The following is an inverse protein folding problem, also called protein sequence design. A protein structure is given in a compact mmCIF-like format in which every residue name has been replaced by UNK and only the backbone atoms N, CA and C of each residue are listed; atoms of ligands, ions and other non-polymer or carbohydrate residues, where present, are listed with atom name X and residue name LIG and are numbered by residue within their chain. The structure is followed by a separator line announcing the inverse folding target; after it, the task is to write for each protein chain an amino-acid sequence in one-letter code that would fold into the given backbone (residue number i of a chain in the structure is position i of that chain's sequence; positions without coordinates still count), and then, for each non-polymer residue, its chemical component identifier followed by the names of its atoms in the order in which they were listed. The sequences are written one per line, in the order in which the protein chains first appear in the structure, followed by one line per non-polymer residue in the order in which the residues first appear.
data_IF_293731375600
#
_entry.id   IF_293731375600
#
_cell.length_a   1.000
_cell.length_b   1.000
_cell.length_c   1.000
_cell.angle_alpha   90.00
_cell.angle_beta   90.00
_cell.angle_gamma   90.00
#
_symmetry.space_group_name_H-M   'P 1'
#
loop_
_entity.id
_entity.type
_entity.pdbx_description
1 polymer ?
#
# COMPACT_ATOMS: atom_id res chain seq x y z
N UNK A 1 11.62 -5.86 25.23
CA UNK A 1 11.43 -6.87 24.32
C UNK A 1 10.49 -6.47 23.03
N UNK A 2 9.28 -5.84 23.08
CA UNK A 2 8.32 -5.22 22.27
C UNK A 2 9.00 -4.52 21.64
N UNK A 3 9.29 -3.62 21.89
CA UNK A 3 9.77 -2.35 21.18
C UNK A 3 10.74 -2.72 19.77
N UNK A 4 11.88 -3.91 20.89
CA UNK A 4 12.54 -4.20 18.98
C UNK A 4 12.46 -5.10 18.27
N UNK A 5 10.84 -5.64 18.43
CA UNK A 5 9.88 -6.53 17.47
C UNK A 5 9.02 -5.75 16.80
N UNK A 6 8.89 -4.19 17.19
CA UNK A 6 8.29 -2.80 16.31
C UNK A 6 9.01 -2.36 15.57
N UNK A 7 10.32 -2.21 16.10
CA UNK A 7 11.55 -1.56 15.02
C UNK A 7 11.61 -2.46 13.98
N UNK A 8 11.89 -4.24 14.51
CA UNK A 8 12.10 -5.04 13.38
C UNK A 8 11.40 -4.99 12.15
N UNK A 9 9.73 -5.20 12.44
CA UNK A 9 9.01 -5.16 11.76
C UNK A 9 9.39 -3.27 10.57
N UNK A 10 9.22 -2.55 11.19
CA UNK A 10 9.36 -0.86 10.69
C UNK A 10 10.40 -1.68 9.69
N UNK A 11 11.52 -1.97 9.99
CA UNK A 11 12.80 -2.52 9.24
C UNK A 11 12.28 -3.05 8.47
N UNK A 12 11.92 -4.05 7.95
CA UNK A 12 10.72 -4.64 7.71
C UNK A 12 10.26 -4.94 6.44
N UNK A 13 9.03 -3.78 6.72
CA UNK A 13 8.41 -2.53 5.86
C UNK A 13 9.21 -1.88 4.89
N UNK A 14 10.27 -1.64 5.39
CA UNK A 14 11.31 -0.65 4.47
C UNK A 14 11.99 -1.51 3.41
N UNK A 15 12.58 -2.53 3.80
CA UNK A 15 13.27 -3.62 2.70
C UNK A 15 12.30 -4.08 1.55
N UNK A 16 10.84 -4.53 2.35
CA UNK A 16 9.87 -4.97 1.35
C UNK A 16 9.63 -4.39 0.36
N UNK A 17 9.26 -2.28 0.94
CA UNK A 17 9.38 -1.57 -0.16
C UNK A 17 10.29 -1.09 -1.03
N UNK A 18 11.17 -1.21 -0.53
CA UNK A 18 12.76 -1.19 -1.44
C UNK A 18 13.07 -2.31 -2.38
N UNK A 19 12.69 -3.38 -1.92
CA UNK A 19 12.45 -4.63 -2.85
C UNK A 19 11.33 -4.49 -3.88
N UNK A 20 10.43 -4.17 -3.80
CA UNK A 20 9.20 -4.00 -4.83
C UNK A 20 9.20 -2.68 -5.82
N UNK A 21 9.86 -1.52 -5.17
CA UNK A 21 10.35 -0.68 -5.97
C UNK A 21 11.26 -0.62 -6.85
N UNK A 22 12.39 -1.81 -6.48
CA UNK A 22 13.76 -2.29 -7.42
C UNK A 22 13.22 -3.40 -8.52
N UNK A 23 12.02 -4.15 -7.84
CA UNK A 23 11.56 -5.15 -8.97
C UNK A 23 10.52 -4.25 -9.52
N UNK A 24 9.71 -3.49 -9.37
CA UNK A 24 9.21 -2.89 -10.52
C UNK A 24 9.87 -1.77 -11.32
N UNK A 25 10.95 -1.25 -11.05
CA UNK A 25 11.88 -0.53 -11.96
C UNK A 25 12.38 -1.75 -13.27
N UNK A 26 12.75 -2.99 -12.26
CA UNK A 26 13.41 -3.75 -12.94
C UNK A 26 11.89 -4.28 -14.53
N UNK A 27 11.36 -4.32 -14.21
CA UNK A 27 10.00 -4.75 -14.77
C UNK A 27 9.36 -3.45 -16.10
N UNK A 28 9.76 -2.29 -15.36
CA UNK A 28 9.89 -1.05 -16.30
C UNK A 28 10.83 -1.27 -17.04
N UNK A 29 11.83 -1.20 -17.23
CA UNK A 29 12.90 -1.20 -18.25
C UNK A 29 12.76 -2.30 -19.02
N UNK A 30 12.40 -3.69 -18.50
CA UNK A 30 12.27 -4.47 -19.56
C UNK A 30 10.88 -4.98 -20.52
N UNK A 31 9.66 -4.20 -19.96
CA UNK A 31 8.52 -3.73 -20.47
C UNK A 31 8.86 -2.38 -21.57
N UNK A 32 9.61 -1.55 -21.27
CA UNK A 32 9.99 -0.82 -22.17
C UNK A 32 11.01 -1.40 -23.73
N UNK A 33 11.88 -2.15 -23.34
CA UNK A 33 12.70 -2.90 -24.17
C UNK A 33 11.95 -3.76 -25.26
N UNK A 34 11.10 -4.64 -24.25
CA UNK A 34 10.08 -5.45 -24.91
C UNK A 34 9.12 -4.51 -26.08
N UNK A 35 9.05 -3.23 -25.38
CA UNK A 35 7.28 -2.70 -26.18
C UNK A 35 7.95 -1.55 -26.83
N UNK A 36 9.07 -1.11 -27.15
CA UNK A 36 9.68 -0.15 -28.14
C UNK A 36 9.66 -0.22 -29.88
N UNK A 37 9.27 -1.76 -29.99
CA UNK A 37 8.75 -1.56 -31.34
C UNK A 37 7.34 -1.20 -31.08
N UNK A 38 6.15 -1.01 -30.52
CA UNK A 38 4.88 -1.19 -31.35
C UNK A 38 3.83 0.11 -30.51
N UNK A 39 4.74 0.75 -29.18
CA UNK A 39 3.73 1.96 -28.53
C UNK A 39 4.42 2.72 -27.43
N UNK A 40 3.80 4.31 -27.93
CA UNK A 40 4.20 5.04 -26.61
C UNK A 40 3.87 4.80 -25.14
N UNK A 41 3.95 3.49 -25.03
CA UNK A 41 3.63 3.51 -23.35
C UNK A 41 4.64 4.43 -22.43
N UNK A 42 3.94 5.30 -21.08
CA UNK A 42 4.92 5.43 -20.10
C UNK A 42 4.73 4.50 -19.00
N UNK A 43 5.59 2.92 -18.96
CA UNK A 43 5.47 2.43 -18.01
C UNK A 43 5.63 2.74 -16.47
N UNK A 44 5.94 3.89 -16.48
CA UNK A 44 6.58 4.10 -14.89
C UNK A 44 5.83 4.34 -14.06
N UNK A 45 4.14 4.54 -14.32
CA UNK A 45 3.12 4.24 -13.43
C UNK A 45 2.99 2.63 -12.90
N UNK A 46 3.51 2.32 -13.18
CA UNK A 46 3.31 0.45 -12.69
C UNK A 46 3.73 0.15 -11.00
N UNK A 47 4.53 1.08 -11.11
CA UNK A 47 5.09 0.91 -9.43
C UNK A 47 4.59 0.94 -8.31
N UNK A 48 3.90 -0.24 -7.52
CA UNK A 48 3.38 0.20 -6.15
C UNK A 48 3.68 1.02 -4.88
N UNK A 49 4.07 1.98 -5.13
CA UNK A 49 4.65 2.64 -4.23
C UNK A 49 3.72 3.15 -2.87
N UNK A 50 2.95 2.40 -3.02
CA UNK A 50 1.75 3.45 -1.86
C UNK A 50 1.60 1.84 -0.84
N UNK A 51 2.32 0.89 -1.38
CA UNK A 51 2.21 -0.31 -0.24
C UNK A 51 2.98 -0.47 1.37
N UNK A 52 4.01 0.39 1.80
CA UNK A 52 4.70 0.57 2.56
C UNK A 52 3.76 1.64 3.59
N UNK A 53 2.94 2.20 2.72
CA UNK A 53 2.12 3.41 3.62
C UNK A 53 0.88 2.72 4.49
N UNK A 54 0.08 1.66 3.43
CA UNK A 54 -0.95 0.95 3.53
C UNK A 54 -0.64 0.20 4.96
N UNK A 55 0.62 -0.82 4.85
CA UNK A 55 1.24 -1.72 5.75
C UNK A 55 1.17 -1.41 7.06
N UNK A 56 2.10 0.27 6.98
CA UNK A 56 2.24 0.59 8.24
C UNK A 56 1.13 1.49 9.25
N UNK A 57 0.53 1.48 8.46
CA UNK A 57 -1.12 2.47 8.79
C UNK A 57 -1.72 1.05 9.46
N UNK A 58 -2.10 0.12 9.17
CA UNK A 58 -2.61 -0.74 9.62
C UNK A 58 -2.10 -1.70 10.75
N UNK A 59 -0.37 -2.02 10.47
CA UNK A 59 0.00 -2.61 11.75
C UNK A 59 0.83 -1.88 12.73
N UNK A 60 0.91 -0.27 12.55
CA UNK A 60 0.92 0.56 13.56
C UNK A 60 -0.01 1.63 13.63
N UNK A 61 0.31 2.73 13.01
CA UNK A 61 -0.22 3.82 13.53
C UNK A 61 0.19 5.13 12.19
N UNK A 62 -1.34 5.93 11.98
CA UNK A 62 -0.69 7.02 11.03
C UNK A 62 0.35 7.70 11.14
N UNK A 63 1.04 7.84 12.02
CA UNK A 63 2.48 8.64 11.70
C UNK A 63 3.61 8.34 11.42
N UNK A 64 3.38 6.49 11.70
CA UNK A 64 4.84 5.81 11.39
C UNK A 64 4.45 5.62 9.65
N UNK A 65 3.14 5.34 9.18
CA UNK A 65 2.52 5.47 7.65
C UNK A 65 3.42 6.69 7.25
N UNK A 66 3.18 7.83 7.39
CA UNK A 66 3.35 8.81 7.60
C UNK A 66 4.74 9.23 7.06
N UNK A 67 5.66 8.93 8.26
CA UNK A 67 7.38 8.98 7.45
C UNK A 67 7.80 7.71 6.71
N UNK A 68 7.31 6.44 6.65
CA UNK A 68 7.24 5.56 5.95
C UNK A 68 7.00 6.32 4.06
N UNK A 69 5.88 6.85 3.96
CA UNK A 69 5.67 7.57 2.72
C UNK A 69 6.38 8.31 2.20
N UNK A 70 7.02 9.60 3.14
CA UNK A 70 8.20 10.18 2.84
C UNK A 70 9.53 9.25 2.33
N UNK A 71 9.92 8.63 3.37
CA UNK A 71 10.86 7.45 3.20
C UNK A 71 11.08 6.98 1.45
N UNK A 72 9.65 5.85 1.03
CA UNK A 72 9.36 5.56 0.13
C UNK A 72 9.40 6.45 -1.30
N UNK A 73 8.62 7.86 -1.05
CA UNK A 73 9.00 8.65 -2.26
C UNK A 73 10.30 9.61 -2.26
N UNK A 74 11.14 9.65 -1.28
CA UNK A 74 12.25 9.99 -1.54
C UNK A 74 12.65 8.76 -2.23
N UNK A 75 12.88 7.78 -1.51
CA UNK A 75 13.49 6.67 -2.58
C UNK A 75 13.08 6.33 -3.92
N UNK A 76 12.10 6.79 -4.60
CA UNK A 76 11.30 6.39 -5.34
C UNK A 76 12.05 7.19 -6.74
N UNK A 77 11.80 8.30 -6.11
CA UNK A 77 12.11 9.95 -6.79
C UNK A 77 13.95 9.10 -7.47
N UNK A 78 14.83 8.84 -6.12
CA UNK A 78 16.30 8.88 -6.21
C UNK A 78 16.64 7.52 -7.66
N UNK A 79 15.49 7.13 -7.30
CA UNK A 79 15.47 5.05 -8.07
C UNK A 79 15.21 5.60 -9.39
N UNK A 80 14.50 6.19 -10.38
CA UNK A 80 14.19 7.03 -11.23
C UNK A 80 14.73 8.38 -11.74
N UNK A 81 16.14 8.07 -11.25
CA UNK A 81 16.89 9.26 -11.61
C UNK A 81 16.30 11.15 -11.35
N UNK A 82 15.91 11.09 -10.31
CA UNK A 82 15.32 12.15 -9.62
C UNK A 82 13.87 12.77 -10.11
N UNK A 83 13.37 12.35 -10.68
CA UNK A 83 11.77 12.55 -11.14
C UNK A 83 11.22 12.99 -9.89
N UNK A 84 10.58 14.14 -10.07
CA UNK A 84 10.07 15.01 -9.14
C UNK A 84 8.50 14.70 -9.25
N UNK A 85 8.35 14.24 -10.41
CA UNK A 85 6.82 13.77 -10.29
C UNK A 85 6.70 12.60 -9.66
N UNK A 86 7.12 11.47 -9.35
CA UNK A 86 7.01 10.17 -9.12
C UNK A 86 7.07 10.47 -7.27
N UNK A 87 7.90 11.09 -6.86
CA UNK A 87 8.15 11.88 -5.41
C UNK A 87 6.75 12.23 -5.19
N UNK A 88 6.48 13.37 -5.84
CA UNK A 88 5.16 13.76 -5.50
C UNK A 88 4.26 12.92 -5.47
N UNK A 89 3.84 12.22 -6.20
CA UNK A 89 2.69 11.09 -6.33
C UNK A 89 2.61 10.08 -5.45
N UNK A 90 4.09 9.55 -4.89
CA UNK A 90 4.39 8.65 -4.08
C UNK A 90 4.34 8.67 -2.86
N UNK A 91 4.57 10.42 -2.67
CA UNK A 91 4.59 11.04 -1.26
C UNK A 91 2.75 11.34 -1.03
N UNK A 92 2.29 11.95 -2.10
CA UNK A 92 0.55 12.12 -1.49
C UNK A 92 -0.62 11.10 -1.39
N UNK A 93 0.45 9.96 -2.71
CA UNK A 93 -0.65 8.69 -2.40
C UNK A 93 -0.44 7.90 -1.30
N UNK A 94 0.77 8.03 -0.73
CA UNK A 94 1.04 7.15 0.29
C UNK A 94 0.47 7.78 1.59
N UNK A 95 -0.16 9.05 1.87
CA UNK A 95 -0.96 10.02 2.93
C UNK A 95 -1.66 9.32 3.00
N UNK A 96 -2.64 9.78 1.56
CA UNK A 96 -3.94 9.34 1.40
C UNK A 96 -4.08 8.07 1.84
N UNK A 97 -3.34 7.00 1.36
CA UNK A 97 -3.08 5.10 1.95
C UNK A 97 -3.53 5.07 3.15
N UNK A 98 -2.03 5.96 4.04
CA UNK A 98 -2.29 5.47 5.28
C UNK A 98 -3.36 6.31 5.93
N UNK A 99 -3.92 7.31 5.44
CA UNK A 99 -4.99 8.37 6.28
C UNK A 99 -6.42 6.83 6.16
N UNK A 100 -6.49 6.67 4.59
CA UNK A 100 -7.61 5.76 4.64
C UNK A 100 -7.50 4.24 5.07
N UNK A 101 -6.72 4.24 5.26
CA UNK A 101 -6.15 2.31 5.38
C UNK A 101 -6.05 2.34 7.29
N UNK A 102 -5.89 3.53 7.89
CA UNK A 102 -6.07 3.54 9.54
C UNK A 102 -6.85 2.86 9.92
N UNK A 103 -8.13 2.81 9.57
CA UNK A 103 -9.14 2.32 10.35
C UNK A 103 -10.07 0.88 9.82
N UNK A 104 -9.47 0.09 8.81
CA UNK A 104 -9.44 -0.51 8.49
C UNK A 104 -9.65 -1.54 9.11
N UNK A 105 -10.79 -2.13 9.33
CA UNK A 105 -11.41 -3.49 10.38
C UNK A 105 -12.21 -4.95 9.48
N UNK A 106 -12.00 -4.99 8.52
CA UNK A 106 -12.51 -6.09 8.06
C UNK A 106 -11.71 -6.20 6.49
N UNK A 107 -11.60 -7.52 5.99
CA UNK A 107 -10.91 -7.89 4.68
C UNK A 107 -11.70 -7.44 3.70
N UNK A 108 -12.73 -6.88 3.21
CA UNK A 108 -13.36 -6.22 2.42
C UNK A 108 -12.66 -4.59 2.63
N UNK A 109 -12.62 -4.07 3.50
CA UNK A 109 -12.59 -2.58 3.66
C UNK A 109 -11.54 -2.64 3.19
N UNK A 110 -10.38 -2.97 2.79
CA UNK A 110 -9.13 -2.87 1.97
C UNK A 110 -9.99 -2.21 0.91
N UNK A 111 -10.32 -2.76 -0.32
CA UNK A 111 -11.03 -2.18 -1.60
C UNK A 111 -11.81 -0.82 -1.58
N UNK A 112 -12.31 -0.37 -0.35
CA UNK A 112 -12.75 0.58 0.16
C UNK A 112 -11.56 1.76 -0.04
N UNK A 113 -10.19 1.65 0.29
CA UNK A 113 -9.33 2.18 -0.47
C UNK A 113 -9.10 2.52 -1.62
N UNK A 114 -8.96 1.57 -2.31
CA UNK A 114 -8.91 1.91 -3.83
C UNK A 114 -9.09 2.83 -4.34
N UNK A 115 -10.34 3.46 -4.73
CA UNK A 115 -10.85 4.84 -4.68
C UNK A 115 -10.47 6.07 -4.41
N UNK A 116 -9.82 6.56 -3.36
CA UNK A 116 -9.74 7.59 -3.17
C UNK A 116 -8.06 7.24 -3.31
N UNK A 117 -7.28 6.26 -3.42
CA UNK A 117 -5.52 6.57 -3.69
C UNK A 117 -5.83 6.88 -5.27
N UNK A 118 -6.83 6.18 -5.96
CA UNK A 118 -6.85 6.17 -7.27
C UNK A 118 -7.18 7.95 -7.64
N UNK A 119 -8.09 8.29 -7.00
CA UNK A 119 -8.26 9.78 -6.98
C UNK A 119 -7.34 10.83 -7.26
N UNK A 120 -6.44 10.56 -6.01
CA UNK A 120 -5.27 11.41 -6.19
C UNK A 120 -3.90 11.26 -7.21
N UNK A 121 -4.27 10.11 -7.34
CA UNK A 121 -3.05 9.66 -8.91
C UNK A 121 -3.46 9.49 -9.72
N UNK A 122 -4.94 9.68 -10.17
CA UNK A 122 -5.53 10.78 -11.38
C UNK A 122 -5.31 11.83 -11.30
N UNK A 123 -5.66 12.61 -10.23
CA UNK A 123 -5.27 14.51 -10.55
C UNK A 123 -4.25 14.81 -10.73
N UNK A 124 -2.66 14.17 -9.81
CA UNK A 124 -1.92 13.86 -10.19
C UNK A 124 -1.16 13.92 -11.76
N UNK A 125 -1.75 12.79 -12.18
CA UNK A 125 -1.24 12.40 -13.45
C UNK A 125 -2.46 13.39 -14.35
N UNK A 126 -3.05 13.61 -14.11
CA UNK A 126 -3.75 15.02 -15.04
C UNK A 126 -3.15 16.32 -14.13
N UNK A 127 -2.79 16.66 -13.85
CA UNK A 127 -1.81 18.12 -13.49
C UNK A 127 -0.35 17.82 -14.44
N UNK A 128 0.31 17.02 -14.30
CA UNK A 128 1.32 16.55 -14.41
C UNK A 128 1.23 16.62 -16.20
N UNK A 129 -0.15 15.62 -17.08
CA UNK A 129 -0.11 16.06 -18.30
C UNK A 129 0.03 17.38 -19.03
N UNK A 130 -0.72 18.29 -18.03
CA UNK A 130 -0.69 20.04 -17.99
C UNK A 130 0.35 20.78 -18.17
N UNK A 131 0.98 20.25 -17.09
CA UNK A 131 2.68 21.02 -17.08
C UNK A 131 3.31 20.88 -18.29
N UNK A 132 3.60 19.49 -18.80
CA UNK A 132 4.58 18.99 -19.62
C UNK A 132 3.90 19.53 -21.17
N UNK A 133 2.53 20.50 -21.37
CA UNK A 133 2.16 20.92 -22.82
C UNK A 133 2.06 19.83 -23.31
N UNK A 134 1.69 18.69 -23.02
CA UNK A 134 0.60 17.32 -24.16
C UNK A 134 -0.60 18.04 -24.47
N UNK A 135 -0.85 18.42 -25.49
CA UNK A 135 -2.11 18.83 -26.15
C UNK A 135 -2.66 17.78 -26.57
N UNK A 136 -2.71 16.18 -26.52
CA UNK A 136 -2.67 15.34 -27.02
C UNK A 136 -3.22 14.63 -25.45
N UNK A 137 -4.42 14.45 -25.20
CA UNK A 137 -5.53 13.86 -23.83
C UNK A 137 -5.41 12.43 -24.61
N UNK A 138 -4.60 11.84 -25.62
CA UNK A 138 -4.65 10.62 -26.13
C UNK A 138 -3.59 9.58 -25.14
N UNK A 139 -2.79 9.83 -24.32
CA UNK A 139 -2.40 9.02 -23.61
C UNK A 139 -3.35 9.19 -21.91
N UNK A 140 -3.80 10.18 -21.45
CA UNK A 140 -4.27 10.06 -20.33
C UNK A 140 -5.50 8.95 -19.67
N UNK A 141 -6.25 8.25 -20.39
CA UNK A 141 -7.24 7.48 -20.25
C UNK A 141 -6.22 5.86 -20.16
N UNK A 142 -5.26 6.13 -20.94
CA UNK A 142 -4.27 4.93 -20.60
C UNK A 142 -3.47 4.86 -19.45
N UNK A 143 -2.77 6.05 -19.25
CA UNK A 143 -2.15 6.44 -17.71
C UNK A 143 -3.22 6.38 -16.34
N UNK A 144 -4.30 6.78 -16.82
CA UNK A 144 -5.34 6.46 -15.46
C UNK A 144 -6.17 4.80 -15.43
N UNK A 145 -5.58 4.08 -16.62
CA UNK A 145 -5.82 2.44 -16.50
C UNK A 145 -4.74 1.83 -16.16
N UNK A 146 -3.38 1.96 -16.15
CA UNK A 146 -2.50 1.66 -15.34
C UNK A 146 -2.38 1.92 -14.14
N UNK A 147 -2.48 3.22 -13.49
CA UNK A 147 -2.76 3.70 -12.13
C UNK A 147 -3.96 3.38 -11.70
N UNK A 148 -4.71 2.47 -12.01
CA UNK A 148 -6.17 2.04 -11.14
C UNK A 148 -5.38 0.44 -11.22
N UNK A 149 -4.95 -0.07 -12.02
CA UNK A 149 -4.46 -1.29 -12.03
C UNK A 149 -3.10 -1.41 -10.47
N UNK A 150 -2.86 -0.33 -10.91
CA UNK A 150 -1.68 0.02 -9.74
C UNK A 150 -1.64 -0.23 -8.57
N UNK A 151 -2.92 0.60 -8.42
CA UNK A 151 -3.53 1.12 -6.93
C UNK A 151 -4.13 0.11 -6.72
N UNK A 152 -5.58 -1.14 -6.85
CA UNK A 152 -4.98 -2.54 -7.06
C UNK A 152 -4.32 -3.37 -6.55
N UNK A 153 -3.47 -3.66 -7.65
CA UNK A 153 -1.96 -4.32 -7.15
C UNK A 153 -1.73 -3.72 -5.35
N UNK A 154 -1.72 -2.93 -5.32
CA UNK A 154 -0.80 -2.46 -4.20
C UNK A 154 -1.85 -2.34 -3.19
N UNK A 155 -2.78 -2.14 -3.11
CA UNK A 155 -3.91 -2.86 -1.75
C UNK A 155 -4.33 -4.49 -2.00
N UNK A 156 -4.19 -5.01 -2.94
CA UNK A 156 -4.13 -6.33 -3.32
C UNK A 156 -2.82 -7.03 -2.30
N UNK A 157 -1.43 -6.52 -2.54
CA UNK A 157 -0.32 -7.06 -2.13
C UNK A 157 -0.16 -6.33 -0.88
N UNK A 158 -0.97 -5.23 -0.37
CA UNK A 158 -0.53 -5.19 0.88
C UNK A 158 -1.56 -6.06 1.99
N UNK A 159 -2.81 -6.52 1.57
CA UNK A 159 -3.93 -7.27 1.62
C UNK A 159 -2.97 -8.49 2.40
N UNK A 160 -2.41 -9.15 1.65
CA UNK A 160 -1.48 -9.93 1.50
C UNK A 160 -0.35 -10.56 2.66
N UNK A 161 0.47 -9.20 2.44
CA UNK A 161 1.92 -8.85 3.53
C UNK A 161 1.00 -8.50 4.87
N UNK A 162 0.09 -7.70 5.02
CA UNK A 162 -0.37 -7.67 6.78
C UNK A 162 -0.81 -8.93 7.38
N UNK A 163 -1.72 -10.10 6.18
CA UNK A 163 -1.58 -10.88 7.36
C UNK A 163 -0.12 -11.90 7.38
N UNK A 164 1.00 -11.74 6.75
CA UNK A 164 2.71 -12.40 6.58
C UNK A 164 2.76 -11.83 7.72
N UNK A 165 3.15 -10.35 7.79
CA UNK A 165 3.46 -9.78 9.38
C UNK A 165 2.89 -10.03 10.58
N UNK A 166 1.82 -10.17 11.39
CA UNK A 166 0.77 -10.04 11.77
C UNK A 166 1.13 -11.83 12.41
N UNK A 167 1.31 -12.89 11.59
CA UNK A 167 1.85 -13.95 11.84
C UNK A 167 3.27 -14.28 12.33
N UNK A 168 4.18 -13.15 11.61
CA UNK A 168 5.77 -13.14 12.00
C UNK A 168 5.78 -12.48 13.25
N UNK A 169 5.49 -11.20 12.96
CA UNK A 169 5.74 -10.20 14.60
C UNK A 169 4.91 -10.29 15.93
N UNK A 170 3.84 -11.09 15.26
CA UNK A 170 3.18 -11.51 16.70
C UNK A 170 2.16 -9.94 16.87
N UNK A 171 2.05 -8.74 15.78
CA UNK A 171 1.07 -7.82 15.91
C UNK A 171 -0.18 -7.90 15.95
N UNK A 172 -1.18 -7.87 16.67
CA UNK A 172 -2.15 -8.20 16.76
C UNK A 172 -2.81 -6.61 15.65
N UNK A 173 -3.48 -6.85 14.55
CA UNK A 173 -4.13 -5.54 14.05
C UNK A 173 -5.61 -5.80 14.45
N UNK A 174 -6.66 -4.67 14.45
CA UNK A 174 -8.09 -4.75 14.38
C UNK A 174 -8.80 -5.47 13.66
N UNK A 175 -8.20 -6.33 13.01
CA UNK A 175 -8.56 -7.49 12.26
C UNK A 175 -8.16 -8.91 12.95
N UNK A 176 -7.26 -9.06 13.48
CA UNK A 176 -6.92 -10.09 14.16
C UNK A 176 -7.86 -10.25 15.52
N UNK A 177 -8.06 -9.07 15.90
CA UNK A 177 -9.02 -9.09 17.14
C UNK A 177 -10.51 -9.31 16.94
N UNK A 178 -10.66 -8.96 15.97
CA UNK A 178 -12.39 -9.36 15.15
C UNK A 178 -12.67 -10.63 15.32
N UNK A 179 -11.51 -11.37 14.39
CA UNK A 179 -11.74 -12.86 13.91
C UNK A 179 -11.66 -13.32 15.19
N UNK A 180 -10.47 -13.32 16.74
CA UNK A 180 -10.54 -13.87 17.49
C UNK A 180 -11.91 -13.55 18.53
N UNK A 181 -12.18 -12.33 18.56
CA UNK A 181 -13.86 -12.08 19.06
C UNK A 181 -15.24 -12.99 18.46
N UNK A 182 -15.09 -13.51 17.29
CA UNK A 182 -16.15 -14.24 16.55
C UNK A 182 -16.03 -15.16 17.57
N UNK A 183 -17.86 -15.18 18.50
CA UNK A 183 -18.19 -16.20 19.27
C UNK A 183 -18.15 -17.51 18.73
N UNK A 184 -18.25 -17.74 17.63
CA UNK A 184 -17.93 -19.30 16.75
C UNK A 184 -16.82 -19.69 17.04
N UNK A 185 -15.66 -19.26 17.83
CA UNK A 185 -14.60 -19.93 17.80
C UNK A 185 -14.48 -21.15 18.81
N UNK A 186 -13.78 -22.01 18.55
CA UNK A 186 -13.98 -23.03 19.84
C UNK A 186 -13.24 -22.52 21.02
N UNK A 187 -12.58 -22.31 21.24
CA UNK A 187 -11.90 -21.22 22.63
C UNK A 187 -13.34 -20.74 23.45
N UNK A 188 -13.60 -19.59 22.38
CA UNK A 188 -15.13 -18.75 23.28
C UNK A 188 -16.48 -19.86 23.38
N UNK A 189 -16.49 -20.75 22.89
CA UNK A 189 -17.33 -21.82 22.90
C UNK A 189 -16.73 -22.68 24.04
N UNK A 190 -15.53 -22.86 24.54
CA UNK A 190 -15.33 -23.85 25.81
C UNK A 190 -15.59 -22.71 26.72
N UNK A 191 -15.16 -21.48 26.82
CA UNK A 191 -15.13 -20.51 27.86
C UNK A 191 -16.36 -19.83 28.35
N UNK A 192 -17.44 -19.79 27.37
CA UNK A 192 -18.71 -20.14 27.50
C UNK A 192 -19.41 -21.46 28.19
N UNK A 193 -18.79 -22.41 28.31
CA UNK A 193 -18.66 -24.03 28.84
C UNK A 193 -18.79 -24.25 30.41
N UNK A 194 -16.97 -23.41 29.95
CA UNK A 194 -16.13 -23.86 31.44
C UNK A 194 -16.18 -22.90 32.26
N UNK A 195 -16.80 -21.61 31.72
CA UNK A 195 -16.34 -20.16 32.87
C UNK A 195 -17.71 -19.05 32.08
N UNK A 196 -18.64 -19.35 32.72
CA UNK A 196 -20.06 -18.65 31.55
C UNK A 196 -19.56 -17.29 32.18
N UNK A 197 -19.56 -17.11 33.72
CA UNK A 197 -19.64 -15.92 34.76
C UNK A 197 -18.43 -15.08 33.96
N UNK A 198 -17.01 -15.59 33.66
CA UNK A 198 -15.92 -14.73 32.87
C UNK A 198 -16.33 -14.61 31.59
N UNK A 199 -17.51 -15.32 30.67
CA UNK A 199 -17.74 -14.66 29.57
C UNK A 199 -18.52 -14.04 29.05
N UNK A 200 -19.53 -13.81 30.17
CA UNK A 200 -20.53 -12.78 30.30
C UNK A 200 -20.15 -11.48 30.64
N UNK A 201 -18.48 -11.07 30.88
CA UNK A 201 -18.16 -9.93 31.83
C UNK A 201 -17.39 -9.51 30.59
#
# INVERSE_FOLDING_TARGET
LKDNKKLMAIAGVLIVQAAVIRLGLVIDTRVVEVLSGATSLSPKYIIPATLGAILTAILFDLRISMAVSIFASLYMGLALGANFLMTLMTMTGGFIAGYVTKNIRYRFDFVKAVPPIFAIYAVMIFIFTLVNGEAAFSGLLQNWGIASVNCCAAVFLSMILTMVFEGLFDVTSNMTLIELADMNHPILKRLSIEAAGTYNH
#
